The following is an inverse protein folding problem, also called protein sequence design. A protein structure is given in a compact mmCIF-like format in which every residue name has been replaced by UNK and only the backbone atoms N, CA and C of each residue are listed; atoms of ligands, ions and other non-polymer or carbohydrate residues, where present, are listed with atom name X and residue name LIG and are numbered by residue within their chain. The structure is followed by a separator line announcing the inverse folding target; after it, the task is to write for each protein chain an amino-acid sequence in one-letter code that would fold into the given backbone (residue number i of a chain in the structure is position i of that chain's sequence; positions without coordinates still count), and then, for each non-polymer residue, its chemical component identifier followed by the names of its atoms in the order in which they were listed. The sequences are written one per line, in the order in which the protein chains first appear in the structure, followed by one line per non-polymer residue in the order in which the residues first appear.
data_IF_876256698883
#
_entry.id   IF_876256698883
#
_cell.length_a   1.000
_cell.length_b   1.000
_cell.length_c   1.000
_cell.angle_alpha   90.00
_cell.angle_beta   90.00
_cell.angle_gamma   90.00
#
_symmetry.space_group_name_H-M   'P 1'
#
loop_
_entity.id
_entity.type
_entity.pdbx_description
1 polymer ?
#
# COMPACT_ATOMS: atom_id res chain seq x y z
N UNK A 1 22.35 1.96 8.35
CA UNK A 1 21.25 0.38 9.12
C UNK A 1 20.00 0.17 8.10
N UNK A 2 19.91 -0.50 8.27
CA UNK A 2 18.05 -1.60 7.12
C UNK A 2 17.57 -1.34 8.17
N UNK A 3 16.47 -1.15 7.32
CA UNK A 3 14.82 -1.99 8.29
C UNK A 3 13.84 -2.59 6.94
N UNK A 4 12.94 -2.99 7.89
CA UNK A 4 11.88 -3.68 6.80
C UNK A 4 10.86 -3.05 6.91
N UNK A 5 10.21 -2.29 5.40
CA UNK A 5 9.13 -1.63 5.40
C UNK A 5 8.34 -2.26 3.63
N UNK A 6 7.05 -1.67 4.33
CA UNK A 6 5.93 -2.01 2.93
C UNK A 6 5.88 -1.04 1.89
N UNK A 7 5.87 -1.43 0.60
CA UNK A 7 6.18 -0.66 -0.30
C UNK A 7 5.67 0.53 -0.49
N UNK A 8 4.30 0.86 0.24
CA UNK A 8 3.87 2.15 0.49
C UNK A 8 4.31 3.46 1.28
N UNK A 9 5.60 3.17 1.84
CA UNK A 9 6.36 4.10 2.90
C UNK A 9 7.68 3.93 1.35
N UNK A 10 7.92 3.35 0.81
CA UNK A 10 9.74 3.30 0.13
C UNK A 10 9.22 4.64 -0.56
N UNK A 11 11.11 5.34 -0.32
CA UNK A 11 11.27 6.53 -1.60
C UNK A 11 12.48 6.17 -2.10
N UNK A 12 12.87 6.78 -2.92
CA UNK A 12 14.46 6.51 -3.69
C UNK A 12 15.23 7.37 -2.65
N UNK A 13 15.19 8.50 -2.10
CA UNK A 13 16.02 9.21 -1.50
C UNK A 13 15.59 9.44 -0.09
N UNK A 14 16.80 9.43 0.70
CA UNK A 14 16.55 9.84 2.49
C UNK A 14 16.09 11.45 2.43
N UNK A 15 15.80 12.07 3.65
CA UNK A 15 15.46 13.44 3.84
C UNK A 15 16.82 14.17 3.63
N UNK A 16 17.85 13.65 3.82
CA UNK A 16 19.28 14.20 3.77
C UNK A 16 20.10 13.77 2.16
N UNK A 17 19.12 13.69 1.33
CA UNK A 17 19.28 13.26 -0.22
C UNK A 17 20.20 11.74 -0.32
N UNK A 18 20.59 11.29 0.49
CA UNK A 18 21.23 9.69 0.25
C UNK A 18 20.17 9.28 -0.59
N UNK A 19 20.54 8.14 -1.42
CA UNK A 19 19.64 7.00 -2.18
C UNK A 19 20.00 5.86 -1.29
N UNK A 20 18.23 5.38 -1.34
CA UNK A 20 18.17 4.18 -0.55
C UNK A 20 17.40 2.96 -1.60
N UNK A 21 18.10 1.80 -1.56
CA UNK A 21 18.52 0.70 -2.42
C UNK A 21 17.07 -0.10 -1.30
N UNK A 22 16.58 -0.77 -2.01
CA UNK A 22 15.43 -1.49 -1.80
C UNK A 22 15.95 -3.23 -2.78
N UNK A 23 16.19 -4.16 -1.80
CA UNK A 23 16.16 -5.51 -2.20
C UNK A 23 15.56 -6.66 -1.68
N UNK A 24 15.18 -7.47 -2.38
CA UNK A 24 14.29 -8.72 -2.29
C UNK A 24 14.41 -9.37 -0.99
N UNK A 25 13.89 -10.07 -0.25
CA UNK A 25 13.95 -10.40 0.73
C UNK A 25 13.38 -11.86 0.96
N UNK A 26 14.35 -12.73 1.33
CA UNK A 26 14.14 -14.46 1.02
C UNK A 26 13.06 -14.87 2.25
N UNK A 27 11.70 -15.46 1.62
CA UNK A 27 10.72 -15.61 2.64
C UNK A 27 9.56 -14.48 2.13
N UNK A 28 8.49 -15.22 2.99
CA UNK A 28 7.23 -14.43 3.41
C UNK A 28 7.36 -13.74 4.07
N UNK A 29 7.20 -12.00 3.57
CA UNK A 29 6.61 -10.93 4.22
C UNK A 29 5.34 -11.04 4.91
N UNK A 30 4.99 -10.31 6.12
CA UNK A 30 3.62 -10.40 6.73
C UNK A 30 3.12 -9.15 5.91
N UNK A 31 1.82 -9.70 5.11
CA UNK A 31 0.63 -8.13 4.93
C UNK A 31 0.35 -7.00 5.42
N UNK A 32 0.46 -6.13 5.07
CA UNK A 32 0.06 -5.25 5.89
C UNK A 32 -1.07 -4.73 4.76
N UNK A 33 -2.22 -4.63 6.44
CA UNK A 33 -3.30 -4.30 5.86
C UNK A 33 -3.82 -3.41 5.86
N UNK A 34 -4.30 -2.50 5.18
CA UNK A 34 -4.99 -0.74 4.89
C UNK A 34 -6.44 -1.14 5.18
N UNK A 35 -7.09 -0.43 5.83
CA UNK A 35 -8.21 0.06 5.58
C UNK A 35 -9.12 1.66 6.01
N UNK A 36 -10.22 1.64 5.38
CA UNK A 36 -10.66 2.28 5.73
C UNK A 36 -12.42 2.50 7.18
N UNK A 37 -12.09 3.78 7.79
CA UNK A 37 -12.60 4.08 8.98
C UNK A 37 -13.59 4.98 9.51
N UNK A 38 -14.90 5.07 9.59
CA UNK A 38 -15.34 6.10 10.30
C UNK A 38 -16.22 5.69 11.51
N UNK A 39 -16.59 7.38 12.01
CA UNK A 39 -17.49 7.06 12.98
C UNK A 39 -18.71 6.60 12.78
N UNK A 40 -18.92 5.33 13.68
CA UNK A 40 -19.99 4.77 14.23
C UNK A 40 -21.26 5.50 14.59
N UNK A 41 -22.73 5.45 13.33
CA UNK A 41 -24.39 6.37 13.72
C UNK A 41 -23.33 7.90 12.90
N UNK A 42 -22.64 7.82 12.39
CA UNK A 42 -22.32 9.07 11.54
C UNK A 42 -22.85 8.49 9.94
N UNK A 43 -23.77 9.39 9.22
CA UNK A 43 -24.14 8.85 7.90
C UNK A 43 -22.95 9.21 6.92
N UNK A 44 -22.50 8.35 6.15
CA UNK A 44 -21.33 8.42 5.18
C UNK A 44 -21.58 9.62 3.94
N UNK A 45 -21.40 10.76 3.77
CA UNK A 45 -21.80 11.25 2.90
C UNK A 45 -21.83 10.86 0.93
N UNK A 46 -22.56 11.02 -0.05
CA UNK A 46 -21.86 10.70 -1.05
C UNK A 46 -20.91 10.78 -1.63
N UNK A 47 -19.93 11.66 -1.54
CA UNK A 47 -18.88 11.85 -1.98
C UNK A 47 -17.61 10.83 -1.50
N UNK A 48 -17.99 10.05 0.26
CA UNK A 48 -17.51 9.57 0.74
C UNK A 48 -17.60 8.04 0.17
N UNK A 49 -19.01 7.71 -0.06
CA UNK A 49 -19.13 6.37 -0.69
C UNK A 49 -18.53 5.97 -1.86
N UNK A 50 -18.76 6.88 -3.03
CA UNK A 50 -18.28 7.11 -4.11
C UNK A 50 -16.41 7.20 -4.28
N UNK A 51 -16.36 7.39 -3.30
CA UNK A 51 -14.65 7.29 -3.24
C UNK A 51 -14.35 5.97 -2.54
N UNK A 52 -14.84 5.10 -1.63
CA UNK A 52 -15.00 3.94 -1.25
C UNK A 52 -15.14 2.91 -2.40
N UNK A 53 -16.15 3.04 -3.10
CA UNK A 53 -16.78 2.24 -4.04
C UNK A 53 -15.25 2.04 -5.32
N UNK A 54 -14.55 3.65 -5.74
CA UNK A 54 -13.18 3.60 -6.40
C UNK A 54 -12.35 3.32 -6.01
N UNK A 55 -12.05 3.12 -4.43
CA UNK A 55 -11.15 2.15 -4.04
C UNK A 55 -10.97 1.05 -4.02
N UNK A 56 -12.57 0.52 -3.54
CA UNK A 56 -12.30 -1.09 -3.76
C UNK A 56 -12.03 -1.38 -5.03
N UNK A 57 -12.65 -1.26 -6.27
CA UNK A 57 -12.33 -1.58 -7.79
C UNK A 57 -11.24 -1.66 -8.04
N UNK A 58 -10.17 -0.78 -7.64
CA UNK A 58 -8.97 -0.73 -7.89
C UNK A 58 -7.64 -1.47 -6.91
N UNK A 59 -8.26 -2.02 -5.90
CA UNK A 59 -7.85 -3.23 -5.20
C UNK A 59 -7.78 -4.54 -6.43
N UNK A 60 -8.56 -4.98 -6.66
CA UNK A 60 -8.86 -6.07 -7.42
C UNK A 60 -7.88 -5.70 -9.13
N UNK A 61 -7.71 -5.08 -9.39
CA UNK A 61 -6.75 -4.65 -10.46
C UNK A 61 -5.14 -4.91 -10.46
N UNK A 62 -5.07 -4.40 -9.14
CA UNK A 62 -3.08 -4.34 -8.30
C UNK A 62 -3.12 -6.16 -7.90
N UNK A 63 -3.95 -7.11 -7.39
CA UNK A 63 -3.75 -8.05 -7.33
C UNK A 63 -3.40 -9.43 -8.44
N UNK A 64 -3.22 -8.91 -9.45
CA UNK A 64 -3.11 -9.74 -10.23
C UNK A 64 -0.91 -9.82 -9.95
N UNK A 65 -0.47 -11.21 -9.95
CA UNK A 65 0.64 -11.24 -9.21
C UNK A 65 0.96 -10.93 -10.91
N UNK A 66 1.92 -10.21 -11.38
CA UNK A 66 2.83 -10.11 -12.41
C UNK A 66 4.27 -11.32 -11.83
N UNK A 67 3.78 -12.27 -13.08
CA UNK A 67 4.46 -13.41 -12.99
C UNK A 67 6.12 -13.11 -13.72
N UNK A 68 6.71 -12.44 -13.00
CA UNK A 68 8.22 -12.05 -12.89
C UNK A 68 9.37 -13.74 -13.42
N UNK A 69 8.70 -14.48 -14.30
CA UNK A 69 9.35 -15.55 -14.55
C UNK A 69 10.42 -14.65 -15.93
N UNK A 70 11.36 -14.51 -16.01
CA UNK A 70 12.74 -14.67 -16.42
C UNK A 70 14.32 -13.98 -15.30
#
# INVERSE_FOLDING_TARGET
GVALLPDLVYRPWSLEGDRIESRDISGSLPVVQVGMVWRRGSGLPQAARDFIGLAQSQRMVRQRPEKIGR
#
